data_IF_715613871001
#
_entry.id   IF_715613871001
#
_cell.length_a   1.000
_cell.length_b   1.000
_cell.length_c   1.000
_cell.angle_alpha   90.00
_cell.angle_beta   90.00
_cell.angle_gamma   90.00
#
_symmetry.space_group_name_H-M   'P 1'
#
loop_
_entity.id
_entity.type
_entity.pdbx_description
1 polymer ?
#
# COMPACT_ATOMS: atom_id res chain seq x y z
N UNK A 1 -12.62 24.05 20.53
CA UNK A 1 -12.02 23.47 20.23
C UNK A 1 -11.47 22.24 19.83
N UNK A 2 -11.54 21.60 18.86
CA UNK A 2 -11.65 20.11 18.71
C UNK A 2 -10.55 19.48 19.16
N UNK A 3 -10.56 18.44 19.91
CA UNK A 3 -9.67 17.73 20.89
C UNK A 3 -8.98 16.67 19.44
N UNK A 4 -8.57 17.13 18.47
CA UNK A 4 -7.97 15.93 17.79
C UNK A 4 -6.59 16.49 17.68
N UNK A 5 -5.30 15.69 18.12
CA UNK A 5 -3.88 16.95 18.06
C UNK A 5 -3.35 15.81 17.04
N UNK A 6 -3.85 15.78 15.84
CA UNK A 6 -3.73 15.71 14.42
C UNK A 6 -3.86 16.49 13.65
N UNK A 7 -3.11 16.89 13.05
CA UNK A 7 -2.91 18.70 11.61
C UNK A 7 -4.04 18.03 10.67
N UNK A 8 -4.35 16.91 10.09
CA UNK A 8 -5.47 16.35 9.37
C UNK A 8 -6.75 15.89 10.40
N UNK A 9 -7.71 16.40 10.06
CA UNK A 9 -9.64 16.62 10.52
C UNK A 9 -10.21 15.32 9.63
N UNK A 10 -10.17 14.33 10.97
CA UNK A 10 -11.10 12.85 10.11
C UNK A 10 -13.11 13.22 9.65
N UNK A 11 -13.66 14.68 10.04
CA UNK A 11 -14.83 15.15 9.63
C UNK A 11 -14.12 15.42 7.68
N UNK A 12 -13.55 15.28 7.48
CA UNK A 12 -13.60 15.72 5.73
C UNK A 12 -13.92 14.16 4.91
N UNK A 13 -15.14 14.01 4.74
CA UNK A 13 -15.41 13.19 3.59
C UNK A 13 -14.43 13.06 2.89
N UNK A 14 -13.70 12.09 2.31
CA UNK A 14 -12.73 12.49 1.21
C UNK A 14 -13.52 11.67 -0.02
N UNK A 15 -14.65 12.17 0.00
CA UNK A 15 -15.19 12.13 -0.93
C UNK A 15 -15.34 13.51 -2.05
N UNK A 16 -14.35 12.84 -3.34
CA UNK A 16 -14.76 13.96 -4.38
C UNK A 16 -15.23 12.59 -5.80
N UNK A 17 -16.48 12.76 -5.46
CA UNK A 17 -17.36 12.20 -6.79
C UNK A 17 -16.49 13.04 -8.06
N UNK A 18 -15.96 12.21 -9.02
CA UNK A 18 -15.54 12.06 -9.77
C UNK A 18 -17.09 12.02 -10.86
N UNK A 19 -17.55 12.60 -11.55
CA UNK A 19 -18.66 11.71 -12.46
C UNK A 19 -18.78 11.06 -12.77
N UNK A 20 -19.62 10.18 -13.06
CA UNK A 20 -19.05 8.50 -13.43
C UNK A 20 -17.87 7.79 -13.21
N UNK A 21 -17.15 8.45 -12.21
CA UNK A 21 -16.41 7.31 -11.36
C UNK A 21 -16.77 6.38 -10.39
N UNK A 22 -15.49 5.63 -10.45
CA UNK A 22 -15.77 4.32 -9.33
C UNK A 22 -15.78 4.93 -8.03
N UNK A 23 -16.89 4.12 -7.30
CA UNK A 23 -17.03 5.04 -5.86
C UNK A 23 -16.52 3.87 -4.81
N UNK A 24 -15.52 4.53 -3.99
CA UNK A 24 -15.02 3.37 -3.21
C UNK A 24 -16.40 2.83 -2.53
N UNK A 25 -16.34 1.93 -1.18
CA UNK A 25 -17.40 1.43 -0.46
C UNK A 25 -16.07 1.85 0.95
N UNK A 26 -17.24 2.52 1.90
CA UNK A 26 -16.92 3.06 3.08
C UNK A 26 -16.15 1.88 3.63
N UNK A 27 -14.80 2.37 3.89
CA UNK A 27 -14.13 1.75 5.09
C UNK A 27 -14.85 1.42 6.61
N UNK A 28 -14.88 0.53 7.10
CA UNK A 28 -15.55 0.49 8.69
C UNK A 28 -14.82 0.51 10.14
N UNK A 29 -13.24 0.37 9.68
CA UNK A 29 -12.59 0.58 10.94
C UNK A 29 -11.89 1.59 10.71
N UNK A 30 -11.77 2.52 11.53
CA UNK A 30 -11.33 4.05 11.68
C UNK A 30 -10.93 4.62 12.93
N UNK A 31 -10.95 3.98 13.56
CA UNK A 31 -9.62 4.29 15.30
C UNK A 31 -8.20 5.11 14.93
N UNK A 32 -8.03 5.69 15.89
CA UNK A 32 -6.69 6.60 15.59
C UNK A 32 -5.61 6.00 16.45
N UNK A 33 -4.43 6.17 16.34
CA UNK A 33 -3.46 5.95 17.70
C UNK A 33 -2.78 7.50 17.87
N UNK A 34 -3.55 7.58 19.08
CA UNK A 34 -3.30 8.74 19.45
C UNK A 34 -3.28 8.45 21.25
N UNK A 35 -2.05 9.83 21.46
CA UNK A 35 -2.29 10.00 23.19
C UNK A 35 -3.54 10.12 23.96
N UNK A 36 -3.68 9.00 24.81
CA UNK A 36 -4.80 8.86 25.90
C UNK A 36 -6.09 8.11 25.09
N UNK A 37 -5.63 8.33 23.87
CA UNK A 37 -7.09 6.95 23.23
C UNK A 37 -6.33 5.59 23.93
N UNK A 38 -7.36 4.63 23.34
CA UNK A 38 -7.22 3.57 23.77
C UNK A 38 -6.15 2.76 22.96
N UNK A 39 -5.46 3.29 21.76
CA UNK A 39 -4.58 2.94 21.05
C UNK A 39 -3.40 4.15 21.03
N UNK A 40 -3.01 4.74 22.44
CA UNK A 40 -1.57 5.16 22.55
C UNK A 40 -0.22 4.48 21.38
N UNK A 41 0.15 5.43 20.92
CA UNK A 41 1.63 5.17 20.34
C UNK A 41 2.66 4.66 20.81
N UNK A 42 3.43 3.65 20.69
CA UNK A 42 4.30 2.80 20.95
C UNK A 42 5.34 2.01 20.00
N UNK A 43 6.21 2.16 20.04
CA UNK A 43 6.95 1.18 19.31
C UNK A 43 6.97 -0.53 19.71
N UNK A 44 6.66 -1.16 18.58
CA UNK A 44 6.71 -2.48 18.96
C UNK A 44 5.04 -3.39 19.22
N UNK A 45 4.63 -2.13 19.45
CA UNK A 45 2.73 -2.55 19.32
C UNK A 45 1.65 -2.68 18.36
N UNK A 46 2.05 -1.85 17.54
CA UNK A 46 1.79 -2.09 16.05
C UNK A 46 1.94 -2.61 15.06
N UNK A 47 0.98 -3.49 14.03
CA UNK A 47 1.74 -4.48 13.01
C UNK A 47 0.66 -4.04 11.77
N UNK A 48 1.23 -3.93 10.41
CA UNK A 48 0.68 -3.38 8.90
C UNK A 48 0.44 -5.12 8.35
N UNK A 49 -0.50 -5.10 7.93
CA UNK A 49 -0.84 -5.98 6.89
C UNK A 49 -0.69 -5.78 5.66
N UNK A 50 -0.38 -5.98 4.57
CA UNK A 50 -0.20 -5.43 3.51
C UNK A 50 -0.14 -6.20 2.58
N UNK A 51 -0.22 -5.86 0.86
CA UNK A 51 -0.12 -6.58 -0.12
C UNK A 51 0.86 -6.00 -1.32
N UNK A 52 2.04 -6.48 -1.89
CA UNK A 52 2.92 -5.69 -2.90
C UNK A 52 1.78 -5.11 -3.80
N UNK A 53 0.68 -6.12 -4.53
CA UNK A 53 0.15 -5.62 -5.56
C UNK A 53 -0.71 -4.09 -5.60
N UNK A 54 -1.20 -4.16 -4.27
CA UNK A 54 -1.89 -2.84 -4.27
C UNK A 54 -1.40 -1.95 -3.70
N UNK A 55 -1.79 -0.81 -4.36
CA UNK A 55 -1.30 0.31 -4.24
C UNK A 55 -1.73 1.55 -3.10
N UNK A 56 -2.56 0.93 -2.26
CA UNK A 56 -2.64 2.02 -0.97
C UNK A 56 -1.83 0.85 -0.13
N UNK A 57 -1.81 -0.64 -0.27
CA UNK A 57 -0.34 -0.53 0.42
C UNK A 57 0.80 -0.58 0.63
N UNK A 58 1.05 -0.02 -0.79
CA UNK A 58 2.65 0.81 -1.29
C UNK A 58 2.44 1.78 -0.31
N UNK A 59 1.73 3.07 -0.32
CA UNK A 59 1.79 3.98 -0.02
C UNK A 59 1.53 4.04 1.80
N UNK A 60 0.96 2.99 2.43
CA UNK A 60 1.68 3.18 3.77
C UNK A 60 3.35 2.26 4.13
N UNK A 61 3.89 1.86 2.88
CA UNK A 61 4.73 1.17 3.39
C UNK A 61 5.88 2.18 2.88
N UNK A 62 5.31 2.91 1.95
CA UNK A 62 6.59 4.23 1.51
C UNK A 62 6.78 5.38 2.77
N UNK A 63 5.48 5.42 3.53
CA UNK A 63 5.63 6.49 4.67
C UNK A 63 5.78 5.96 5.86
N UNK A 64 6.25 4.53 6.07
CA UNK A 64 6.47 3.73 6.99
C UNK A 64 8.24 3.85 7.19
N UNK A 65 8.83 3.06 5.58
CA UNK A 65 10.39 3.20 4.72
C UNK A 65 10.90 4.79 5.10
N UNK A 66 9.93 6.10 4.55
CA UNK A 66 10.61 7.56 4.62
C UNK A 66 10.74 7.69 5.68
N UNK A 67 9.75 7.31 6.82
CA UNK A 67 9.78 7.85 8.80
C UNK A 67 10.75 6.74 9.25
N UNK A 68 11.19 5.63 8.60
CA UNK A 68 12.00 4.81 9.08
C UNK A 68 11.72 4.16 10.44
N UNK A 69 10.26 3.53 10.30
CA UNK A 69 9.29 3.37 11.29
C UNK A 69 9.96 1.53 10.95
N UNK A 70 11.23 1.15 10.59
CA UNK A 70 11.20 -0.45 10.22
C UNK A 70 10.98 -0.94 11.35
N UNK A 71 11.69 -1.01 12.29
CA UNK A 71 12.23 -1.28 13.72
C UNK A 71 10.42 -1.18 14.57
N UNK A 72 9.73 -0.16 14.17
CA UNK A 72 8.56 -0.08 15.21
C UNK A 72 7.73 -0.56 14.72
N UNK A 73 7.22 -0.47 13.59
CA UNK A 73 6.46 -1.12 13.16
C UNK A 73 6.58 -2.63 11.92
N UNK A 74 6.22 -3.47 12.82
CA UNK A 74 6.20 -4.58 12.08
C UNK A 74 5.28 -4.93 10.85
N UNK A 75 5.85 -5.59 9.64
CA UNK A 75 5.06 -5.96 8.42
C UNK A 75 4.87 -7.44 8.43
N UNK A 76 3.67 -7.38 8.46
CA UNK A 76 3.27 -9.24 7.30
C UNK A 76 2.75 -8.74 6.01
N UNK A 77 3.45 -9.33 5.14
CA UNK A 77 3.00 -9.66 3.43
C UNK A 77 1.97 -10.62 3.22
N UNK A 78 1.13 -10.27 1.90
CA UNK A 78 0.26 -11.57 1.65
C UNK A 78 0.31 -12.23 0.78
N UNK A 79 -0.02 -13.46 0.16
CA UNK A 79 0.13 -13.32 -1.72
C UNK A 79 -0.84 -12.79 -2.70
N UNK A 80 -0.30 -12.73 -3.26
CA UNK A 80 -1.13 -11.77 -4.32
C UNK A 80 -2.12 -11.69 -4.81
N UNK A 81 -2.87 -13.31 -4.54
CA UNK A 81 -4.41 -13.55 -4.85
C UNK A 81 -4.81 -13.87 -3.94
N UNK A 82 -6.17 -13.47 -3.57
CA UNK A 82 -7.06 -13.45 -2.47
C UNK A 82 -8.20 -14.38 -2.94
N UNK A 83 -8.05 -15.61 -1.81
CA UNK A 83 -8.98 -16.86 -2.02
C UNK A 83 -10.24 -16.33 -1.06
N UNK A 84 -11.10 -16.33 -1.51
CA UNK A 84 -12.78 -16.00 -1.27
C UNK A 84 -13.63 -17.04 -0.48
N UNK A 85 -13.75 -17.31 0.97
CA UNK A 85 -14.42 -15.92 1.27
C UNK A 85 -12.89 -14.96 1.95
N UNK A 86 -12.28 -15.75 2.51
CA UNK A 86 -11.43 -15.62 3.49
C UNK A 86 -10.16 -14.84 3.75
N UNK A 87 -10.42 -13.89 1.86
CA UNK A 87 -9.52 -12.47 1.88
C UNK A 87 -8.01 -13.18 1.41
N UNK A 88 -7.26 -12.46 1.85
CA UNK A 88 -5.75 -12.73 1.27
C UNK A 88 -5.22 -13.90 2.10
N UNK A 89 -4.39 -14.68 1.89
CA UNK A 89 -3.73 -15.60 2.64
C UNK A 89 -2.36 -15.05 2.95
N UNK A 90 -1.90 -15.07 4.04
CA UNK A 90 -0.78 -14.21 5.07
C UNK A 90 0.60 -15.43 4.71
N UNK A 91 1.79 -14.64 4.29
CA UNK A 91 2.67 -15.51 4.09
C UNK A 91 3.33 -15.28 5.46
N UNK A 92 3.92 -17.00 5.64
CA UNK A 92 4.34 -17.42 6.83
C UNK A 92 5.76 -17.09 7.20
N UNK A 93 6.33 -17.34 7.99
CA UNK A 93 5.81 -16.77 9.60
C UNK A 93 5.23 -15.70 9.88
N UNK A 94 4.05 -15.48 10.29
CA UNK A 94 3.19 -14.22 10.35
C UNK A 94 4.09 -13.15 11.83
N UNK A 95 4.88 -12.67 11.24
CA UNK A 95 5.47 -11.56 12.42
C UNK A 95 4.39 -10.88 13.23
N UNK A 96 3.52 -10.54 13.36
CA UNK A 96 2.19 -9.89 14.29
C UNK A 96 2.44 -11.25 16.04
N UNK A 97 2.96 -12.12 15.13
CA UNK A 97 3.24 -12.75 16.25
C UNK A 97 1.30 -13.50 16.94
N UNK A 98 0.58 -12.85 15.86
CA UNK A 98 -1.03 -13.93 16.05
C UNK A 98 -1.24 -14.94 15.81
N UNK A 99 -0.56 -15.59 15.14
CA UNK A 99 -0.56 -16.47 13.87
C UNK A 99 -1.57 -16.43 12.92
N UNK A 100 -2.03 -15.48 12.50
CA UNK A 100 -2.87 -15.53 11.81
C UNK A 100 -2.17 -15.89 10.03
N UNK A 101 -3.55 -16.58 9.52
CA UNK A 101 -3.21 -17.21 7.98
C UNK A 101 -3.66 -16.14 7.08
N UNK A 102 -5.13 -15.68 7.18
CA UNK A 102 -5.50 -14.99 6.34
C UNK A 102 -5.83 -13.28 7.13
N UNK A 103 -6.27 -12.84 5.99
CA UNK A 103 -7.02 -11.43 6.54
C UNK A 103 -8.39 -11.59 7.12
N UNK A 104 -9.42 -12.84 7.15
CA UNK A 104 -10.37 -12.51 7.53
C UNK A 104 -9.95 -12.91 9.09
N UNK A 105 -9.40 -13.37 9.38
CA UNK A 105 -8.94 -13.69 10.87
C UNK A 105 -8.62 -12.70 11.33
N UNK A 106 -7.84 -11.77 10.91
CA UNK A 106 -7.51 -10.19 11.24
C UNK A 106 -8.96 -9.21 11.14
N UNK A 107 -9.53 -9.66 10.47
CA UNK A 107 -10.82 -8.72 10.49
C UNK A 107 -11.73 -9.22 11.71
N UNK A 108 -11.87 -10.72 11.47
CA UNK A 108 -12.84 -11.13 12.89
C UNK A 108 -12.38 -11.08 14.43
N UNK A 109 -11.01 -10.37 14.38
CA UNK A 109 -10.80 -10.21 15.90
C UNK A 109 -11.42 -9.00 16.54
N UNK A 110 -11.55 -8.29 15.56
CA UNK A 110 -12.55 -7.07 16.22
C UNK A 110 -13.54 -7.45 16.00
N UNK A 111 -14.23 -8.39 15.60
CA UNK A 111 -16.02 -8.90 15.60
C UNK A 111 -16.56 -9.53 14.62
N UNK A 112 -16.44 -11.02 14.68
CA UNK A 112 -16.71 -11.93 13.69
C UNK A 112 -17.66 -11.77 12.34
N UNK A 113 -18.86 -10.76 13.08
CA UNK A 113 -19.53 -10.64 11.13
C UNK A 113 -19.05 -9.91 10.25
N UNK A 114 -17.81 -8.90 10.59
CA UNK A 114 -17.13 -8.14 9.67
C UNK A 114 -16.78 -8.82 7.94
N UNK A 115 -16.31 -10.42 8.26
CA UNK A 115 -16.28 -11.18 7.42
C UNK A 115 -16.80 -11.12 6.15
N UNK A 116 -18.27 -10.58 5.69
CA UNK A 116 -18.88 -10.55 4.41
C UNK A 116 -18.84 -9.46 4.23
N UNK A 117 -17.99 -8.58 4.20
CA UNK A 117 -18.78 -7.26 3.73
C UNK A 117 -17.41 -6.61 2.79
N UNK A 118 -15.89 -6.69 3.23
CA UNK A 118 -14.93 -5.95 2.68
C UNK A 118 -13.59 -6.09 3.41
N UNK A 119 -12.67 -7.41 2.92
CA UNK A 119 -11.68 -7.96 3.05
C UNK A 119 -10.52 -6.69 2.87
N UNK A 120 -9.64 -5.85 3.12
CA UNK A 120 -9.21 -4.82 2.15
C UNK A 120 -7.73 -5.08 3.05
N UNK A 121 -6.47 -4.14 2.34
CA UNK A 121 -5.46 -4.23 2.32
C UNK A 121 -5.06 -2.69 2.48
N UNK A 122 -4.31 -2.13 3.25
CA UNK A 122 -3.86 -2.26 4.41
C UNK A 122 -4.01 -2.30 5.26
N UNK A 123 -4.03 -2.71 6.67
CA UNK A 123 -4.35 -2.89 7.65
C UNK A 123 -3.54 -2.26 9.10
N UNK A 124 -3.71 -1.60 9.29
CA UNK A 124 -2.84 -1.25 10.73
C UNK A 124 -3.89 -1.52 12.26
N UNK A 125 -2.87 -2.53 12.94
CA UNK A 125 -3.39 -3.79 13.87
C UNK A 125 -2.56 -3.50 14.99
N UNK A 126 -3.68 -3.58 16.05
CA UNK A 126 -2.64 -3.75 17.70
C UNK A 126 -2.36 -4.61 18.10
N UNK A 127 -1.26 -4.70 18.37
CA UNK A 127 -1.05 -6.23 19.05
C UNK A 127 -1.29 -6.83 20.33
N UNK A 128 -1.51 -5.55 20.66
CA UNK A 128 -1.84 -5.29 22.07
C UNK A 128 -2.86 -5.55 22.72
N UNK A 129 -3.75 -4.98 22.11
CA UNK A 129 -5.51 -5.37 22.07
C UNK A 129 -6.05 -6.47 20.98
N UNK A 130 -5.05 -6.66 20.47
CA UNK A 130 -5.97 -7.96 19.35
C UNK A 130 -6.51 -7.14 18.30
N UNK A 131 -6.52 -6.01 18.00
CA UNK A 131 -7.83 -5.89 17.11
C UNK A 131 -7.41 -4.99 15.97
N UNK A 132 -7.76 -4.58 14.83
CA UNK A 132 -7.93 -3.68 13.94
C UNK A 132 -8.01 -1.99 14.36
N UNK A 133 -6.90 -1.47 14.34
CA UNK A 133 -7.61 -0.17 14.35
C UNK A 133 -7.68 0.60 13.52
N UNK A 134 -7.39 0.96 12.02
CA UNK A 134 -7.79 1.02 10.66
C UNK A 134 -7.57 0.26 9.85
N UNK A 135 -8.27 0.48 9.09
CA UNK A 135 -8.44 0.22 7.06
C UNK A 135 -8.24 1.33 6.07
N UNK A 136 -8.60 1.98 6.85
CA UNK A 136 -8.52 3.27 5.69
C UNK A 136 -7.09 3.54 5.45
N UNK A 137 -6.66 3.58 4.51
CA UNK A 137 -5.28 4.03 3.67
C UNK A 137 -4.78 5.55 4.15
N UNK A 138 -5.85 6.85 4.34
CA UNK A 138 -5.54 7.91 4.39
C UNK A 138 -4.78 8.18 6.33
N UNK A 139 -5.95 7.41 6.74
CA UNK A 139 -5.94 7.40 8.27
C UNK A 139 -4.24 6.52 8.81
N UNK A 140 -3.80 5.67 8.41
CA UNK A 140 -2.71 4.83 8.07
C UNK A 140 -2.06 6.09 8.01
N UNK A 141 -1.71 6.21 6.90
CA UNK A 141 -1.03 7.45 6.32
C UNK A 141 -0.52 8.42 7.45
N UNK A 142 -1.25 9.25 7.68
CA UNK A 142 -1.31 10.19 9.21
C UNK A 142 -1.32 9.40 10.12
N UNK A 143 -1.49 8.75 10.70
CA UNK A 143 -0.86 8.10 11.54
C UNK A 143 1.09 7.66 11.81
N UNK A 144 1.19 7.32 10.05
CA UNK A 144 2.67 6.28 10.36
C UNK A 144 3.11 8.34 10.41
N UNK A 145 2.76 9.42 9.55
CA UNK A 145 3.71 10.18 9.50
C UNK A 145 4.08 10.76 10.81
N UNK A 146 2.68 10.98 11.85
CA UNK A 146 2.27 12.02 13.18
C UNK A 146 2.69 11.11 14.26
N UNK A 147 2.24 9.95 14.50
CA UNK A 147 2.20 9.00 15.71
C UNK A 147 3.09 8.66 16.50
N UNK A 148 4.19 8.59 15.39
CA UNK A 148 5.04 7.79 15.70
C UNK A 148 6.56 8.40 15.54
N UNK A 149 6.74 9.75 15.59
CA UNK A 149 7.78 10.55 15.43
C UNK A 149 8.44 10.33 16.54
N UNK A 150 8.69 9.77 17.71
CA UNK A 150 9.51 9.34 18.85
C UNK A 150 10.57 8.33 18.11
N UNK A 151 9.48 7.12 17.67
CA UNK A 151 10.57 5.95 17.11
C UNK A 151 11.06 5.87 15.64
N UNK A 152 10.72 7.29 14.94
CA UNK A 152 11.04 7.32 13.51
C UNK A 152 12.61 7.63 13.68
N UNK A 153 13.28 6.98 12.61
CA UNK A 153 14.66 7.38 12.48
C UNK A 153 14.77 8.69 11.78
N UNK A 154 13.70 9.57 11.32
CA UNK A 154 13.56 10.90 10.53
C UNK A 154 12.64 11.39 11.18
N UNK A 155 12.23 11.84 12.58
CA UNK A 155 11.50 12.48 13.44
C UNK A 155 10.88 13.52 12.98
N UNK A 156 11.75 14.70 11.95
CA UNK A 156 11.79 15.66 11.48
C UNK A 156 10.74 15.74 10.00
N UNK A 157 10.72 14.34 9.91
CA UNK A 157 10.36 14.31 8.01
C UNK A 157 8.83 14.48 8.23
N UNK A 158 8.22 15.66 8.34
CA UNK A 158 6.76 15.92 8.04
C UNK A 158 6.40 16.10 6.43
N UNK A 159 5.83 14.90 6.02
CA UNK A 159 5.15 14.98 4.69
C UNK A 159 3.64 15.34 4.40
N UNK A 160 3.19 16.47 5.43
CA UNK A 160 2.49 17.12 5.20
C UNK A 160 2.47 18.21 6.41
N UNK A 161 3.43 19.21 6.05
CA UNK A 161 3.70 20.34 6.50
C UNK A 161 2.94 21.66 6.54
N UNK A 162 2.84 21.99 7.03
CA UNK A 162 2.11 23.09 6.96
C UNK A 162 1.92 24.96 6.46
N UNK A 163 3.46 24.22 5.55
CA UNK A 163 3.39 26.00 4.95
C UNK A 163 3.31 25.10 3.49
N UNK A 164 2.69 23.67 3.29
CA UNK A 164 2.56 23.01 1.37
C UNK A 164 1.13 22.48 2.06
N UNK A 165 0.02 22.66 2.62
CA UNK A 165 -0.82 21.80 3.22
C UNK A 165 -1.44 22.26 1.51
N UNK A 166 -1.80 23.58 1.41
CA UNK A 166 -2.63 23.79 0.79
C UNK A 166 -2.58 23.70 -1.12
N UNK A 167 -0.87 23.68 -0.87
CA UNK A 167 -0.72 23.16 -2.73
C UNK A 167 -0.61 21.60 -2.32
N UNK A 168 -0.91 21.08 -1.47
CA UNK A 168 -1.09 19.67 -1.64
C UNK A 168 -2.36 19.12 -1.55
N UNK A 169 -3.36 19.92 -0.66
CA UNK A 169 -4.56 19.76 -1.24
C UNK A 169 -5.47 19.87 -2.45
N UNK A 170 -4.53 21.38 -3.09
CA UNK A 170 -4.96 21.99 -4.74
C UNK A 170 -4.35 19.96 -5.42
N UNK A 171 -3.64 19.52 -5.24
CA UNK A 171 -2.98 18.42 -6.36
C UNK A 171 -3.77 17.19 -5.58
N UNK A 172 -4.19 16.88 -4.44
CA UNK A 172 -5.14 16.05 -3.99
C UNK A 172 -6.73 16.44 -4.47
N UNK A 173 -6.95 16.96 -5.40
CA UNK A 173 -8.23 17.60 -5.84
C UNK A 173 -8.64 16.48 -7.26
N UNK A 174 -7.21 16.70 -7.61
CA UNK A 174 -6.76 15.92 -9.02
C UNK A 174 -6.48 14.57 -8.53
N UNK A 175 -5.90 13.64 -7.75
CA UNK A 175 -5.43 12.64 -7.44
C UNK A 175 -6.70 12.63 -5.92
N UNK A 176 -6.73 11.07 -5.77
CA UNK A 176 -7.28 11.39 -4.12
C UNK A 176 -6.93 11.76 -2.78
N UNK A 177 -7.78 12.05 -1.86
CA UNK A 177 -7.10 12.77 -1.02
C UNK A 177 -6.28 12.31 0.08
N UNK A 178 -5.23 12.80 0.59
CA UNK A 178 -4.32 11.65 0.98
C UNK A 178 -3.01 13.13 1.83
N UNK A 179 -1.92 12.35 2.18
CA UNK A 179 -1.24 12.58 2.94
C UNK A 179 0.06 13.59 2.20
N UNK A 180 0.01 13.29 0.98
CA UNK A 180 1.66 13.94 0.17
C UNK A 180 1.14 13.55 -1.03
N UNK A 181 1.25 14.17 -2.15
CA UNK A 181 0.68 14.13 -3.65
C UNK A 181 2.20 13.19 -4.22
N UNK A 182 3.43 13.26 -3.83
CA UNK A 182 4.67 12.69 -4.44
C UNK A 182 4.10 11.05 -3.94
N UNK A 183 3.40 10.76 -2.05
CA UNK A 183 3.52 8.85 -1.76
C UNK A 183 2.04 8.95 -2.67
N UNK A 184 1.36 9.75 -3.14
CA UNK A 184 0.22 9.31 -3.94
C UNK A 184 -0.09 8.78 -5.11
N UNK A 185 0.76 9.56 -5.71
CA UNK A 185 1.49 9.46 -7.40
C UNK A 185 1.94 8.43 -7.48
N UNK A 186 2.89 8.84 -6.89
CA UNK A 186 4.19 7.37 -7.41
C UNK A 186 3.69 5.88 -6.60
N UNK A 187 2.82 5.14 -6.43
CA UNK A 187 2.36 4.05 -6.63
C UNK A 187 1.59 3.56 -7.75
N UNK A 188 0.99 4.57 -8.18
CA UNK A 188 0.23 4.86 -9.70
C UNK A 188 0.65 4.95 -10.76
N UNK A 189 1.40 5.74 -10.34
CA UNK A 189 2.81 6.20 -11.68
C UNK A 189 3.61 4.93 -12.29
N UNK A 190 4.30 4.30 -11.21
CA UNK A 190 5.04 3.32 -11.64
C UNK A 190 4.41 2.31 -11.87
N UNK A 191 3.21 2.36 -11.65
CA UNK A 191 2.33 0.69 -11.86
C UNK A 191 1.45 0.83 -13.83
N UNK A 192 1.55 2.34 -13.82
CA UNK A 192 0.66 2.48 -15.20
C UNK A 192 1.45 2.27 -16.36
N UNK A 193 2.59 1.67 -16.99
CA UNK A 193 2.52 1.14 -18.09
C UNK A 193 2.56 -0.26 -17.75
N UNK A 194 3.44 -0.20 -16.96
CA UNK A 194 2.59 -2.17 -16.87
C UNK A 194 1.63 -3.07 -16.21
N UNK A 195 0.56 -2.13 -15.93
CA UNK A 195 -0.62 -2.80 -15.41
C UNK A 195 -1.61 -1.83 -15.78
N UNK A 196 -2.16 -0.28 -15.38
CA UNK A 196 -3.02 0.14 -15.98
C UNK A 196 -3.10 0.23 -17.14
N UNK A 197 -2.53 0.80 -17.72
CA UNK A 197 -2.32 1.06 -19.12
C UNK A 197 -2.78 -0.08 -19.92
N UNK A 198 -2.31 -1.30 -19.68
CA UNK A 198 -2.72 -2.68 -20.00
C UNK A 198 -4.26 -3.28 -19.67
N UNK A 199 -4.30 -3.22 -18.37
CA UNK A 199 -5.31 -3.92 -17.58
C UNK A 199 -6.80 -2.92 -17.79
N UNK A 200 -6.46 -1.42 -17.71
CA UNK A 200 -7.91 -1.09 -17.80
C UNK A 200 -7.75 0.18 -18.77
N UNK A 201 -6.96 0.39 -19.78
CA UNK A 201 -7.09 0.92 -21.35
C UNK A 201 -7.11 0.07 -22.41
N UNK A 202 -6.54 -1.28 -21.83
CA UNK A 202 -6.60 -2.07 -22.96
C UNK A 202 -5.31 -1.78 -24.03
N UNK A 203 -4.38 -1.13 -23.61
CA UNK A 203 -3.37 -0.89 -24.56
C UNK A 203 -3.32 0.04 -25.31
N UNK A 204 -4.40 0.71 -25.06
CA UNK A 204 -5.37 1.89 -26.09
C UNK A 204 -4.77 2.87 -26.23
N UNK A 205 -3.74 3.10 -25.02
CA UNK A 205 -2.90 4.07 -24.87
C UNK A 205 -1.81 4.31 -24.60
N UNK A 206 -0.86 5.46 -25.34
CA UNK A 206 0.67 5.50 -25.27
C UNK A 206 1.09 5.04 -24.12
N UNK A 207 2.34 4.39 -23.99
CA UNK A 207 2.98 4.27 -22.26
C UNK A 207 3.47 5.51 -21.82
N UNK A 208 3.04 6.16 -20.90
CA UNK A 208 3.07 7.46 -20.17
C UNK A 208 4.45 8.02 -20.08
N UNK A 209 5.44 6.62 -19.72
CA UNK A 209 6.78 7.25 -19.12
C UNK A 209 7.65 6.93 -20.70
N UNK A 210 7.22 6.78 -22.00
CA UNK A 210 7.99 6.96 -22.91
C UNK A 210 7.53 8.10 -23.48
N UNK A 211 6.16 8.65 -23.65
CA UNK A 211 6.06 10.30 -24.15
C UNK A 211 6.25 11.43 -23.13
N UNK A 212 6.43 10.95 -21.73
CA UNK A 212 7.01 12.28 -20.43
C UNK A 212 8.19 11.83 -20.13
N UNK A 213 9.00 12.35 -20.56
CA UNK A 213 10.72 12.17 -19.91
C UNK A 213 10.60 12.82 -18.71
N UNK A 214 9.83 13.60 -18.34
CA UNK A 214 10.24 14.68 -17.08
C UNK A 214 9.59 13.80 -15.73
N UNK A 215 8.36 13.04 -16.44
CA UNK A 215 7.50 12.12 -15.21
C UNK A 215 8.37 10.41 -15.23
N UNK A 216 9.10 10.02 -16.47
CA UNK A 216 9.96 9.29 -16.24
C UNK A 216 11.44 9.85 -15.54
N UNK A 217 11.86 10.37 -15.51
CA UNK A 217 12.71 11.37 -14.49
C UNK A 217 12.96 11.71 -13.19
N UNK A 218 11.24 12.02 -12.33
CA UNK A 218 10.73 12.26 -11.73
C UNK A 218 10.86 11.10 -10.98
N UNK A 219 10.11 9.59 -11.45
CA UNK A 219 9.31 8.57 -11.08
C UNK A 219 11.11 7.96 -10.84
N UNK A 220 12.26 7.54 -11.95
CA UNK A 220 13.74 7.69 -11.48
C UNK A 220 14.54 8.12 -10.17
N UNK A 221 13.83 9.53 -10.37
CA UNK A 221 14.59 9.98 -8.86
C UNK A 221 14.10 9.63 -7.84
N UNK A 222 12.59 9.30 -7.58
CA UNK A 222 12.14 9.00 -6.41
C UNK A 222 12.66 7.00 -5.95
N UNK A 223 12.93 6.40 -7.07
CA UNK A 223 13.24 5.04 -7.17
C UNK A 223 14.88 4.67 -6.90
N UNK A 224 15.26 5.66 -6.94
CA UNK A 224 16.61 5.77 -6.29
C UNK A 224 17.37 6.13 -4.90
N UNK A 225 16.18 6.27 -4.09
CA UNK A 225 15.81 6.57 -2.67
C UNK A 225 15.67 5.25 -2.03
N UNK A 226 16.80 4.81 -1.36
CA UNK A 226 16.48 3.48 -1.05
C UNK A 226 15.49 3.06 -0.04
N UNK A 227 14.91 4.05 0.90
CA UNK A 227 13.87 3.83 1.16
C UNK A 227 12.57 3.48 0.40
N UNK A 228 12.42 4.20 -0.45
CA UNK A 228 11.49 3.94 -2.08
C UNK A 228 11.50 2.38 -2.41
N UNK A 229 12.63 2.05 -2.71
CA UNK A 229 13.20 1.25 -3.99
C UNK A 229 12.74 0.04 -2.85
N UNK A 230 12.54 0.09 -1.65
CA UNK A 230 12.67 -1.13 -0.47
C UNK A 230 11.45 -1.31 -0.64
N UNK A 231 10.54 -0.53 -0.68
CA UNK A 231 8.43 -0.69 -1.15
C UNK A 231 8.27 -0.98 -2.23
N UNK A 232 8.93 -1.50 -3.31
CA UNK A 232 8.55 -1.83 -4.34
C UNK A 232 9.24 -3.54 -4.88
N UNK A 233 7.83 -4.14 -5.40
CA UNK A 233 8.36 -5.55 -6.30
C UNK A 233 6.88 -5.31 -7.27
N UNK A 234 7.42 -4.51 -8.58
CA UNK A 234 6.41 -4.52 -8.93
C UNK A 234 5.95 -5.29 -10.14
N UNK A 235 7.32 -7.05 -10.13
CA UNK A 235 6.83 -7.76 -10.49
C UNK A 235 5.65 -8.45 -9.96
N UNK A 236 6.17 -8.57 -8.31
CA UNK A 236 4.43 -9.14 -7.65
C UNK A 236 3.20 -7.76 -7.80
N UNK A 237 3.34 -7.05 -8.38
CA UNK A 237 2.33 -6.13 -8.68
C UNK A 237 1.69 -6.73 -9.98
N UNK A 238 2.74 -6.84 -10.88
CA UNK A 238 2.01 -7.53 -12.27
C UNK A 238 1.43 -8.71 -11.89
N UNK A 239 2.03 -9.84 -11.54
CA UNK A 239 1.03 -10.78 -10.85
C UNK A 239 -0.24 -10.79 -9.97
N UNK A 240 -0.14 -9.83 -9.42
CA UNK A 240 -1.44 -9.45 -8.14
C UNK A 240 -2.64 -8.90 -9.06
N UNK A 241 -2.13 -8.00 -9.83
CA UNK A 241 -3.25 -7.41 -11.14
C UNK A 241 -3.69 -8.49 -11.99
N UNK A 242 -2.90 -9.18 -12.70
CA UNK A 242 -3.23 -9.90 -13.72
C UNK A 242 -3.83 -11.14 -13.06
N UNK A 243 -3.27 -11.78 -12.09
CA UNK A 243 -4.49 -13.09 -11.63
C UNK A 243 -5.74 -12.32 -10.96
N UNK A 244 -5.84 -10.97 -10.42
CA UNK A 244 -7.39 -10.87 -9.97
C UNK A 244 -8.03 -10.16 -11.46
N UNK A 245 -7.30 -9.50 -12.53
CA UNK A 245 -8.18 -8.72 -13.19
C UNK A 245 -8.00 -8.68 -14.79
N UNK A 246 -6.73 -9.46 -14.87
CA UNK A 246 -6.69 -10.00 -16.20
C UNK A 246 -7.21 -11.05 -16.71
N UNK A 247 -8.13 -12.04 -15.88
CA UNK A 247 -8.80 -12.81 -16.43
C UNK A 247 -10.17 -12.45 -16.64
N UNK A 248 -11.01 -11.38 -16.39
CA UNK A 248 -12.71 -10.83 -16.46
C UNK A 248 -11.94 -9.94 -17.78
N UNK A 249 -10.49 -10.10 -18.44
CA UNK A 249 -10.06 -9.01 -19.77
C UNK A 249 -9.97 -9.69 -20.61
N UNK A 250 -9.41 -10.88 -20.22
CA UNK A 250 -8.76 -12.18 -21.47
C UNK A 250 -7.02 -11.72 -21.48
N UNK A 251 -6.96 -11.20 -20.72
CA UNK A 251 -5.48 -10.76 -20.57
C UNK A 251 -4.68 -11.90 -19.93
N UNK A 252 -3.38 -11.77 -19.81
CA UNK A 252 -2.16 -13.21 -19.12
C UNK A 252 -2.65 -14.28 -18.40
N UNK A 253 -2.68 -15.11 -18.32
CA UNK A 253 -2.83 -16.29 -17.53
C UNK A 253 -2.09 -17.03 -16.61
N UNK A 254 -0.68 -16.96 -17.62
CA UNK A 254 0.06 -18.18 -17.35
C UNK A 254 1.37 -17.42 -16.63
N UNK A 255 2.42 -17.94 -15.71
CA UNK A 255 3.85 -17.25 -15.03
C UNK A 255 4.43 -16.47 -16.24
N UNK A 256 4.51 -17.63 -16.97
CA UNK A 256 5.41 -16.75 -18.46
C UNK A 256 5.22 -15.82 -19.27
N UNK A 257 3.71 -15.24 -19.18
CA UNK A 257 3.28 -14.60 -20.11
C UNK A 257 3.40 -13.09 -18.73
N UNK A 258 2.97 -13.14 -17.48
CA UNK A 258 3.62 -12.57 -16.65
C UNK A 258 4.51 -11.73 -16.17
N UNK A 259 5.34 -13.31 -16.41
CA UNK A 259 7.42 -12.52 -16.78
C UNK A 259 7.67 -11.79 -17.16
N UNK A 260 6.72 -11.80 -18.60
CA UNK A 260 7.24 -11.29 -20.28
C UNK A 260 6.61 -9.99 -20.10
N UNK A 261 5.69 -9.52 -19.16
CA UNK A 261 5.01 -8.20 -18.81
C UNK A 261 5.86 -7.23 -18.54
N UNK A 262 6.71 -8.07 -17.18
CA UNK A 262 7.68 -7.33 -16.44
C UNK A 262 8.55 -7.17 -17.13
N UNK A 263 9.42 -8.54 -17.99
CA UNK A 263 10.38 -8.19 -18.72
C UNK A 263 10.57 -7.34 -19.81
N UNK A 264 9.67 -7.13 -20.62
CA UNK A 264 9.34 -6.38 -21.45
C UNK A 264 9.06 -5.03 -21.53
N UNK A 265 8.24 -4.45 -20.71
CA UNK A 265 7.54 -3.35 -20.14
C UNK A 265 8.76 -2.32 -19.33
N UNK A 266 9.56 -3.11 -18.31
CA UNK A 266 9.72 -2.55 -17.52
C UNK A 266 10.86 -0.99 -17.74
N UNK A 267 11.08 -0.43 -17.18
CA UNK A 267 12.06 0.63 -17.67
C UNK A 267 13.59 0.14 -16.98
N UNK A 268 14.45 0.60 -17.78
CA UNK A 268 16.15 0.30 -17.83
C UNK A 268 16.31 1.05 -16.34
N UNK A 269 15.98 1.52 -15.86
CA UNK A 269 16.41 1.98 -13.81
C UNK A 269 15.39 1.40 -12.90
N UNK A 270 14.57 -0.08 -13.50
CA UNK A 270 13.65 -0.77 -12.81
C UNK A 270 14.82 -2.29 -12.63
N UNK A 271 14.56 -2.62 -11.71
CA UNK A 271 15.17 -4.03 -11.31
C UNK A 271 14.64 -4.99 -12.29
N UNK A 272 15.87 -5.93 -12.47
CA UNK A 272 15.56 -7.47 -12.97
C UNK A 272 14.96 -8.32 -11.81
N UNK A 273 13.89 -9.23 -12.98
CA UNK A 273 13.60 -9.97 -12.06
C UNK A 273 14.23 -10.64 -11.07
N UNK A 274 15.08 -11.19 -11.40
CA UNK A 274 16.47 -11.85 -10.49
C UNK A 274 16.82 -10.47 -8.68
N UNK A 275 16.95 -9.66 -9.19
CA UNK A 275 17.23 -8.52 -7.91
C UNK A 275 16.17 -8.60 -7.65
N UNK A 276 15.21 -8.76 -7.99
CA UNK A 276 13.86 -8.97 -7.19
C UNK A 276 13.29 -10.37 -6.40
N UNK A 277 13.94 -11.13 -6.77
CA UNK A 277 13.83 -12.18 -6.15
C UNK A 277 15.06 -12.69 -5.47
N UNK A 278 16.16 -11.82 -5.72
CA UNK A 278 17.21 -11.35 -4.09
C UNK A 278 16.94 -11.03 -3.15
N UNK A 279 15.92 -9.44 -3.27
CA UNK A 279 15.72 -9.27 -2.13
C UNK A 279 14.02 -9.63 -1.88
N UNK A 280 13.18 -10.62 -2.12
CA UNK A 280 12.24 -11.23 -1.25
C UNK A 280 12.87 -12.44 -0.83
N UNK A 281 14.32 -12.98 -0.93
CA UNK A 281 14.58 -14.19 -0.28
C UNK A 281 15.43 -13.49 0.99
N UNK A 282 16.08 -12.21 0.70
CA UNK A 282 16.20 -11.40 2.00
C UNK A 282 15.54 -10.38 2.69
N UNK A 283 14.33 -10.61 2.46
CA UNK A 283 13.29 -10.16 2.55
C UNK A 283 12.18 -11.76 3.70
N UNK A 284 12.62 -12.25 3.70
CA UNK A 284 12.07 -14.01 4.13
C UNK A 284 10.23 -14.00 3.19
N UNK A 285 9.98 -13.39 2.00
CA UNK A 285 9.19 -14.08 1.24
C UNK A 285 9.67 -14.75 0.48
N UNK A 286 8.36 -15.19 -0.55
CA UNK A 286 9.07 -16.47 -1.47
C UNK A 286 9.57 -16.00 -2.47
N UNK A 287 10.64 -16.66 -2.60
CA UNK A 287 11.46 -16.15 -3.71
C UNK A 287 11.11 -16.00 -5.55
N UNK A 288 9.78 -17.13 -5.70
CA UNK A 288 9.11 -16.92 -6.75
C UNK A 288 7.83 -16.05 -7.02
N UNK A 289 7.92 -15.36 -7.67
CA UNK A 289 6.53 -14.03 -7.09
C UNK A 289 4.64 -14.76 -7.54
N UNK A 290 5.16 -16.11 -8.29
CA UNK A 290 4.07 -16.88 -8.58
C UNK A 290 3.80 -18.24 -7.89
N UNK A 291 4.37 -18.27 -6.06
CA UNK A 291 4.20 -19.16 -5.92
C UNK A 291 3.06 -18.90 -4.81
N UNK A 292 1.68 -19.25 -5.46
CA UNK A 292 0.57 -19.10 -5.22
C UNK A 292 0.35 -19.92 -4.43
N UNK A 293 0.18 -19.80 -2.63
CA UNK A 293 -0.31 -20.35 -1.83
C UNK A 293 0.64 -21.25 -1.28
N UNK A 294 0.73 -21.27 0.26
CA UNK A 294 1.39 -22.90 0.79
C UNK A 294 0.94 -24.37 -0.21
#
# INVERSE_FOLDING_TARGET
MSAYPFRYRPDDELSFPIPGGFQRGKNRMQEWVLPGSPHPPAAGRYHLFINYSCGWSHQALLVRSLKGLIDAITVSHTYQRPVRPNGWPIIQPDPSGCGFTTTLEVYNSNNPEYGNTQLTVPILFDKQLKRVVSNDPAHILFMLNEAFNEWATKPSLDLYPESKRAQIEQINTILWPGLNDDVRAFPHLIRFDLIYRQLMLRNDATPLLSVSQSTQAYLAKLFRMPEVQRTCDLHLAVVGYYAQLGEMRGLPKTIAEDDAIYSELKYSWMPTQEELEQKRSLEGLPEKAHSHLP
#
